data_IF_972355307133
#
_entry.id   IF_972355307133
#
_cell.length_a   1.000
_cell.length_b   1.000
_cell.length_c   1.000
_cell.angle_alpha   90.00
_cell.angle_beta   90.00
_cell.angle_gamma   90.00
#
_symmetry.space_group_name_H-M   'P 1'
#
loop_
_entity.id
_entity.type
_entity.pdbx_description
1 polymer ?
#
# COMPACT_ATOMS: atom_id res chain seq x y z
N UNK A 1 -20.55 28.88 3.58
CA UNK A 1 -19.78 27.58 3.74
C UNK A 1 -18.62 27.99 4.03
N UNK A 2 -17.66 27.89 5.18
CA UNK A 2 -15.74 27.50 4.94
C UNK A 2 -15.35 26.45 4.03
N UNK A 3 -14.65 26.99 3.07
CA UNK A 3 -13.92 25.79 2.26
C UNK A 3 -13.89 24.61 2.71
N UNK A 4 -13.48 23.30 2.78
CA UNK A 4 -12.89 22.53 3.48
C UNK A 4 -11.36 22.68 2.93
N UNK A 5 -10.81 23.09 3.90
CA UNK A 5 -9.00 22.33 3.27
C UNK A 5 -8.92 20.97 3.54
N UNK A 6 -8.08 20.40 2.16
CA UNK A 6 -7.72 19.37 2.77
C UNK A 6 -5.87 19.40 2.31
N UNK A 7 -5.51 18.06 3.62
CA UNK A 7 -3.83 17.54 4.00
C UNK A 7 -3.88 16.80 3.35
N UNK A 8 -2.99 16.39 1.92
CA UNK A 8 -2.83 15.38 1.50
C UNK A 8 -2.30 14.00 1.87
N UNK A 9 -1.07 14.55 2.94
CA UNK A 9 -0.39 13.83 3.62
C UNK A 9 -1.19 13.18 5.24
N UNK A 10 -2.28 14.10 5.65
CA UNK A 10 -3.12 13.62 6.43
C UNK A 10 -4.22 12.34 6.08
N UNK A 11 -4.70 12.63 4.75
CA UNK A 11 -5.16 11.92 3.64
C UNK A 11 -4.83 10.28 3.47
N UNK A 12 -3.60 10.43 3.34
CA UNK A 12 -2.53 9.50 3.13
C UNK A 12 -2.60 8.56 4.55
N UNK A 13 -2.10 9.25 5.66
CA UNK A 13 -2.08 8.59 6.49
C UNK A 13 -3.13 7.27 6.86
N UNK A 14 -4.34 8.21 6.70
CA UNK A 14 -5.77 7.67 7.23
C UNK A 14 -6.29 6.61 5.74
N UNK A 15 -5.60 6.75 4.71
CA UNK A 15 -5.72 5.74 3.66
C UNK A 15 -5.08 4.58 3.96
N UNK A 16 -3.45 4.55 4.61
CA UNK A 16 -2.42 3.36 5.26
C UNK A 16 -3.13 3.09 6.11
N UNK A 17 -3.91 3.50 7.42
CA UNK A 17 -4.57 2.66 8.61
C UNK A 17 -6.00 2.09 8.01
N UNK A 18 -6.54 2.11 6.83
CA UNK A 18 -7.68 1.91 6.34
C UNK A 18 -7.77 2.00 4.88
N UNK A 19 -7.92 1.15 3.79
CA UNK A 19 -8.26 1.80 2.29
C UNK A 19 -9.66 2.18 2.22
N UNK A 20 -10.06 2.86 2.01
CA UNK A 20 -11.36 3.82 1.70
C UNK A 20 -11.53 4.72 2.45
N UNK A 21 -10.34 4.89 3.92
CA UNK A 21 -10.49 6.50 4.31
C UNK A 21 -10.50 7.21 4.14
N UNK A 22 -9.32 7.15 3.04
CA UNK A 22 -8.73 8.27 2.50
C UNK A 22 -9.57 9.16 1.06
N UNK A 23 -10.63 8.06 0.79
CA UNK A 23 -11.33 8.48 -0.37
C UNK A 23 -12.78 8.94 0.19
N UNK A 24 -12.85 8.49 1.48
CA UNK A 24 -14.49 9.41 2.55
C UNK A 24 -13.71 10.46 2.47
N UNK A 25 -12.27 11.19 3.32
CA UNK A 25 -12.15 12.21 3.37
C UNK A 25 -11.54 12.98 2.33
N UNK A 26 -11.84 12.74 1.02
CA UNK A 26 -12.19 13.42 -0.27
C UNK A 26 -13.20 13.68 -0.69
N UNK A 27 -14.40 12.78 -0.13
CA UNK A 27 -15.91 12.97 -0.36
C UNK A 27 -16.23 11.73 -1.11
N UNK A 28 -14.94 11.08 -2.15
CA UNK A 28 -15.71 9.61 -2.40
C UNK A 28 -16.33 8.88 -2.15
N UNK A 29 -17.54 8.74 -1.67
CA UNK A 29 -18.26 7.93 -1.06
C UNK A 29 -18.13 6.27 -1.76
N UNK A 30 -18.56 6.21 -3.13
CA UNK A 30 -18.99 5.04 -3.99
C UNK A 30 -17.30 4.25 -3.89
N UNK A 31 -16.10 4.89 -4.11
CA UNK A 31 -15.07 4.51 -4.14
C UNK A 31 -14.30 4.15 -2.60
N UNK A 32 -14.82 5.04 -1.91
CA UNK A 32 -14.49 5.01 -0.41
C UNK A 32 -15.42 3.49 0.36
N UNK A 33 -16.46 3.22 0.00
CA UNK A 33 -16.96 2.14 0.18
C UNK A 33 -16.37 0.71 -0.51
N UNK A 34 -16.33 0.66 -1.94
CA UNK A 34 -15.74 -0.06 -2.88
C UNK A 34 -14.19 -0.46 -1.83
N UNK A 35 -13.30 0.39 -1.74
CA UNK A 35 -11.93 -0.28 -0.86
C UNK A 35 -12.26 -0.65 0.38
N UNK A 36 -13.21 0.23 1.24
CA UNK A 36 -13.59 -0.66 2.54
C UNK A 36 -13.94 -2.58 2.33
N UNK A 37 -14.90 -2.11 1.41
CA UNK A 37 -15.40 -3.89 1.30
C UNK A 37 -14.69 -4.76 0.78
N UNK A 38 -13.44 -4.19 -0.22
CA UNK A 38 -12.47 -4.92 -0.95
C UNK A 38 -11.62 -5.49 0.00
N UNK A 39 -11.09 -3.98 1.14
CA UNK A 39 -10.04 -4.71 2.13
C UNK A 39 -10.60 -5.66 3.34
N UNK A 40 -11.82 -5.23 3.52
CA UNK A 40 -12.89 -6.53 4.58
C UNK A 40 -12.61 -8.09 3.72
N UNK A 41 -12.86 -8.05 2.43
CA UNK A 41 -13.23 -9.31 1.65
C UNK A 41 -11.78 -9.89 1.69
N UNK A 42 -11.07 -8.90 1.16
CA UNK A 42 -9.54 -9.55 1.29
C UNK A 42 -8.78 -9.93 2.42
N UNK A 43 -8.82 -9.43 3.18
CA UNK A 43 -8.34 -9.54 4.44
C UNK A 43 -8.54 -10.85 5.41
N UNK A 44 -10.29 -10.54 5.52
CA UNK A 44 -11.36 -11.95 6.05
C UNK A 44 -10.82 -13.19 5.62
N UNK A 45 -10.76 -13.21 3.78
CA UNK A 45 -10.67 -14.15 3.09
C UNK A 45 -8.86 -14.90 2.89
N UNK A 46 -8.15 -14.18 2.77
CA UNK A 46 -6.89 -14.18 3.48
C UNK A 46 -6.00 -14.81 4.63
N UNK A 47 -7.38 -14.49 5.74
CA UNK A 47 -7.11 -15.14 7.14
C UNK A 47 -5.49 -13.44 7.40
N UNK A 48 -5.74 -12.18 7.23
CA UNK A 48 -4.35 -11.46 7.47
C UNK A 48 -4.69 -11.00 8.89
N UNK A 49 -5.49 -10.72 9.15
CA UNK A 49 -5.37 -10.46 10.74
C UNK A 49 -4.49 -11.82 11.64
N UNK A 50 -4.96 -12.46 11.51
CA UNK A 50 -4.30 -13.71 12.18
C UNK A 50 -2.97 -13.72 11.93
N UNK A 51 -2.58 -14.29 10.64
CA UNK A 51 -0.93 -13.56 10.12
C UNK A 51 -0.52 -12.99 10.97
N UNK A 52 -1.32 -11.47 10.98
CA UNK A 52 -0.71 -10.16 12.18
C UNK A 52 -0.64 -10.44 12.94
N UNK A 53 -1.67 -11.37 13.70
CA UNK A 53 -1.47 -11.72 14.98
C UNK A 53 -0.15 -12.56 15.66
N UNK A 54 -0.34 -13.54 14.63
CA UNK A 54 0.82 -14.65 14.74
C UNK A 54 2.52 -13.66 14.59
N UNK A 55 2.37 -13.30 13.52
CA UNK A 55 3.76 -12.23 12.82
C UNK A 55 4.20 -11.72 14.50
N UNK A 56 2.79 -11.15 14.98
CA UNK A 56 3.85 -10.26 15.92
C UNK A 56 3.74 -10.90 17.46
N UNK A 57 3.33 -12.11 17.28
CA UNK A 57 3.73 -12.88 18.55
C UNK A 57 4.99 -14.02 18.65
N UNK A 58 5.08 -14.12 17.56
CA UNK A 58 6.92 -14.64 17.26
C UNK A 58 6.36 -16.09 16.82
N UNK A 59 5.31 -16.57 16.53
CA UNK A 59 4.46 -17.69 15.92
C UNK A 59 4.18 -18.05 14.59
N UNK A 60 5.34 -18.29 14.03
CA UNK A 60 5.94 -17.99 12.58
C UNK A 60 4.99 -18.70 11.53
N UNK A 61 5.37 -20.25 12.17
CA UNK A 61 4.47 -21.21 11.23
C UNK A 61 3.13 -21.09 11.79
N UNK A 62 2.99 -20.81 12.54
CA UNK A 62 1.52 -20.45 12.61
C UNK A 62 0.89 -19.36 11.82
N UNK A 63 1.69 -18.13 11.78
CA UNK A 63 1.38 -17.07 10.98
C UNK A 63 1.59 -17.67 9.40
N UNK A 64 2.71 -18.83 8.94
CA UNK A 64 2.25 -19.02 7.67
C UNK A 64 0.94 -19.85 7.40
N UNK A 65 0.52 -20.59 8.53
CA UNK A 65 -0.18 -22.34 8.42
C UNK A 65 -1.63 -21.70 8.04
N UNK A 66 -1.84 -20.26 8.16
CA UNK A 66 -3.26 -19.69 8.43
C UNK A 66 -3.56 -19.11 7.35
N UNK A 67 -2.59 -18.50 6.31
CA UNK A 67 -2.82 -17.56 5.34
C UNK A 67 -2.97 -18.75 4.30
N UNK A 68 -3.95 -17.48 3.64
CA UNK A 68 -4.59 -18.09 2.46
C UNK A 68 -3.66 -17.29 1.35
N UNK A 69 -3.07 -17.74 0.84
CA UNK A 69 -1.83 -16.97 -0.10
C UNK A 69 -2.70 -16.41 -1.40
N UNK A 70 -3.13 -17.14 -1.61
CA UNK A 70 -4.23 -17.26 -2.83
C UNK A 70 -4.91 -15.88 -2.84
N UNK A 71 -5.46 -15.72 -1.44
CA UNK A 71 -6.64 -13.91 -1.21
C UNK A 71 -5.13 -12.98 -1.13
N UNK A 72 -4.32 -13.23 -0.09
CA UNK A 72 -3.09 -12.74 0.22
C UNK A 72 -2.23 -11.93 -1.17
N UNK A 73 -2.40 -12.64 -1.70
CA UNK A 73 -1.39 -11.76 -3.39
C UNK A 73 -2.51 -10.85 -3.98
N UNK A 74 -3.70 -10.80 -3.46
CA UNK A 74 -4.30 -9.47 -3.69
C UNK A 74 -4.26 -8.14 -3.33
N UNK A 75 -3.90 -8.20 -2.23
CA UNK A 75 -3.63 -7.49 -0.60
C UNK A 75 -2.47 -6.07 -1.12
N UNK A 76 -1.24 -6.48 -1.73
CA UNK A 76 -0.38 -5.35 -2.13
C UNK A 76 -0.73 -4.34 -3.10
N UNK A 77 -1.47 -4.73 -4.22
CA UNK A 77 -2.48 -3.92 -5.07
C UNK A 77 -2.94 -3.08 -4.68
N UNK A 78 -3.55 -4.05 -4.14
CA UNK A 78 -5.29 -3.08 -3.34
C UNK A 78 -5.04 -2.30 -2.63
N UNK A 79 -4.04 -2.71 -1.25
CA UNK A 79 -3.38 -1.17 -0.49
C UNK A 79 -2.92 -0.39 -1.07
N UNK A 80 -1.61 -1.02 -1.98
CA UNK A 80 -0.95 0.43 -2.51
C UNK A 80 -1.61 1.26 -3.50
N UNK A 81 -2.83 1.09 -4.44
CA UNK A 81 -3.36 1.50 -5.43
C UNK A 81 -4.31 2.60 -4.40
N UNK A 82 -5.11 1.75 -3.38
CA UNK A 82 -6.16 3.03 -2.40
C UNK A 82 -5.80 4.00 -1.91
N UNK A 83 -3.62 3.52 -1.38
CA UNK A 83 -2.78 4.97 -1.21
C UNK A 83 -3.01 5.91 -1.90
N UNK A 84 -2.31 5.67 -3.04
CA UNK A 84 -1.97 6.57 -4.05
C UNK A 84 -2.87 7.55 -4.63
N UNK A 85 -4.48 6.58 -4.54
CA UNK A 85 -6.28 6.93 -5.63
C UNK A 85 -6.17 8.21 -4.53
N UNK A 86 -6.40 7.71 -3.06
CA UNK A 86 -6.63 8.82 -2.22
C UNK A 86 -5.33 10.20 -1.91
N UNK A 87 -4.34 10.18 -2.17
CA UNK A 87 -3.31 10.94 -2.22
C UNK A 87 -3.26 11.75 -3.43
N UNK A 88 -3.52 11.44 -4.70
CA UNK A 88 -3.69 12.26 -5.71
C UNK A 88 -4.64 12.59 -5.59
N UNK A 89 -6.12 12.25 -5.70
CA UNK A 89 -7.56 13.31 -5.31
C UNK A 89 -7.25 14.27 -4.46
N UNK A 90 -6.24 14.23 -3.36
CA UNK A 90 -6.26 15.14 -2.24
C UNK A 90 -5.59 16.17 -2.61
N UNK A 91 -4.40 16.00 -3.82
CA UNK A 91 -3.36 16.63 -4.53
C UNK A 91 -4.28 17.87 -4.80
N UNK A 92 -5.41 17.10 -5.93
CA UNK A 92 -6.47 17.60 -6.77
C UNK A 92 -7.13 18.57 -5.81
N UNK A 93 -7.49 18.55 -4.65
CA UNK A 93 -8.25 19.22 -4.48
C UNK A 93 -8.00 20.05 -3.13
N UNK A 94 -6.72 19.65 -3.05
CA UNK A 94 -5.87 20.77 -2.25
C UNK A 94 -5.71 22.27 -3.15
N UNK A 95 -5.68 21.87 -4.67
CA UNK A 95 -5.07 23.02 -5.70
C UNK A 95 -3.22 22.72 -5.91
N UNK A 96 -3.08 21.63 -5.60
CA UNK A 96 -1.38 21.49 -5.75
C UNK A 96 -0.78 20.51 -6.53
N UNK A 97 0.05 21.31 -7.30
CA UNK A 97 0.83 20.45 -8.44
C UNK A 97 1.02 19.12 -8.10
N UNK A 98 0.21 18.03 -8.89
CA UNK A 98 0.83 16.68 -8.66
C UNK A 98 2.57 16.38 -9.47
N UNK A 99 2.65 15.81 -8.65
CA UNK A 99 4.55 15.59 -9.02
C UNK A 99 4.77 14.93 -10.58
N UNK A 100 5.34 15.02 -11.33
CA UNK A 100 5.54 14.18 -12.38
C UNK A 100 5.83 12.89 -12.26
N UNK A 101 5.68 11.88 -12.70
CA UNK A 101 5.85 10.26 -12.52
C UNK A 101 5.35 9.59 -11.06
N UNK A 102 4.44 10.31 -10.00
CA UNK A 102 4.62 9.94 -8.80
C UNK A 102 3.83 9.13 -8.12
N UNK A 103 3.42 7.99 -9.74
CA UNK A 103 2.41 7.17 -9.57
C UNK A 103 3.84 5.94 -9.51
N UNK A 104 5.32 6.13 -10.01
CA UNK A 104 6.15 4.73 -10.06
C UNK A 104 6.66 4.66 -8.61
N UNK A 105 7.26 5.35 -7.20
CA UNK A 105 7.29 4.74 -5.99
C UNK A 105 6.10 3.96 -5.72
N UNK A 106 4.80 4.40 -6.06
CA UNK A 106 3.59 3.21 -5.43
C UNK A 106 3.65 1.98 -6.81
N UNK A 107 3.75 2.01 -7.48
CA UNK A 107 3.99 0.92 -8.44
C UNK A 107 4.93 -0.27 -8.20
N UNK A 108 6.18 0.70 -7.70
CA UNK A 108 7.40 -0.30 -7.60
C UNK A 108 7.65 -0.86 -6.16
N UNK A 109 6.73 -0.26 -5.03
CA UNK A 109 6.08 -0.92 -3.88
C UNK A 109 5.14 -2.09 -3.69
N UNK A 110 4.13 -1.71 -4.80
CA UNK A 110 3.35 -3.20 -4.90
C UNK A 110 4.03 -4.06 -5.53
N UNK A 111 5.02 -4.19 -6.72
CA UNK A 111 5.63 -4.99 -7.28
C UNK A 111 6.54 -5.68 -6.17
N UNK A 112 7.54 -5.09 -5.58
CA UNK A 112 8.07 -5.23 -4.61
C UNK A 112 7.55 -6.26 -3.61
N UNK A 113 6.59 -6.27 -2.80
CA UNK A 113 5.69 -5.94 -1.84
C UNK A 113 5.04 -7.32 -2.54
N UNK A 114 4.10 -7.74 -3.55
CA UNK A 114 3.68 -8.57 -4.40
C UNK A 114 4.87 -9.85 -3.73
N UNK A 115 5.96 -9.79 -4.32
CA UNK A 115 7.11 -10.53 -4.12
C UNK A 115 7.41 -10.94 -3.08
N UNK A 116 7.20 -10.07 -1.61
CA UNK A 116 7.21 -10.48 -0.67
C UNK A 116 6.63 -11.07 0.12
N UNK A 117 4.96 -11.28 -0.19
CA UNK A 117 4.19 -12.02 -0.04
C UNK A 117 4.58 -13.86 -0.69
N UNK A 118 4.72 -13.24 -1.95
CA UNK A 118 5.46 -14.86 -1.95
C UNK A 118 6.22 -15.84 -2.00
N UNK A 119 7.45 -14.81 -1.22
CA UNK A 119 8.80 -15.36 0.07
C UNK A 119 7.99 -15.44 1.00
N UNK A 120 6.99 -15.14 2.15
CA UNK A 120 6.88 -14.79 3.06
C UNK A 120 6.43 -16.37 3.63
N UNK A 121 5.83 -17.39 2.82
CA UNK A 121 5.82 -18.76 3.14
C UNK A 121 7.21 -19.57 2.91
N UNK A 122 8.02 -19.01 2.68
CA UNK A 122 9.41 -19.67 2.31
C UNK A 122 10.50 -19.74 3.83
N UNK A 123 10.85 -20.92 4.24
CA UNK A 123 11.02 -21.24 5.77
C UNK A 123 12.34 -20.43 6.02
N UNK A 124 13.29 -20.31 4.97
CA UNK A 124 14.28 -19.69 4.96
C UNK A 124 13.94 -18.00 5.22
N UNK A 125 13.13 -17.31 4.21
CA UNK A 125 12.85 -15.97 4.99
C UNK A 125 11.95 -15.56 6.19
N UNK A 126 11.17 -16.27 6.30
CA UNK A 126 10.33 -16.62 7.92
C UNK A 126 10.75 -16.23 9.44
N UNK A 127 12.10 -17.26 9.01
CA UNK A 127 12.85 -17.61 10.08
C UNK A 127 13.41 -16.44 10.69
N UNK A 128 13.61 -15.29 9.51
CA UNK A 128 14.66 -14.35 10.05
C UNK A 128 13.64 -12.75 10.05
N UNK A 129 13.00 -12.85 9.59
CA UNK A 129 11.52 -11.95 9.56
C UNK A 129 10.48 -12.46 9.57
N UNK A 130 9.56 -12.05 10.25
CA UNK A 130 8.17 -12.60 10.87
C UNK A 130 7.49 -12.33 9.16
N UNK A 131 6.04 -13.36 9.29
CA UNK A 131 5.81 -13.58 7.88
C UNK A 131 5.03 -12.50 7.33
N UNK A 132 4.44 -11.60 7.87
CA UNK A 132 3.75 -10.22 7.75
C UNK A 132 4.74 -9.01 7.20
N UNK A 133 5.79 -8.93 7.96
CA UNK A 133 7.30 -7.77 7.97
C UNK A 133 7.95 -8.15 6.70
N UNK A 134 7.70 -8.97 6.12
CA UNK A 134 8.48 -9.31 4.90
C UNK A 134 8.07 -8.77 3.46
N UNK A 135 6.65 -8.78 3.20
CA UNK A 135 5.82 -8.23 2.05
C UNK A 135 6.13 -6.29 2.69
N UNK A 136 6.13 -6.33 3.86
CA UNK A 136 6.35 -4.58 4.50
C UNK A 136 7.60 -4.10 4.26
N UNK A 137 8.58 -5.09 4.27
CA UNK A 137 9.61 -4.40 4.14
C UNK A 137 10.12 -4.48 2.62
N UNK A 138 9.81 -5.29 1.88
CA UNK A 138 10.02 -5.30 0.55
C UNK A 138 9.10 -3.99 -0.34
N UNK A 139 8.17 -3.76 0.33
CA UNK A 139 7.53 -2.77 -0.14
C UNK A 139 7.56 -1.36 0.01
N UNK A 140 8.57 -1.34 1.62
CA UNK A 140 9.59 -0.07 1.60
C UNK A 140 10.84 0.36 0.89
N UNK A 141 11.51 -0.91 0.68
CA UNK A 141 12.52 -1.15 -0.84
C UNK A 141 11.80 -0.40 -1.80
N UNK A 142 10.89 -1.30 -2.27
CA UNK A 142 10.29 -0.76 -3.70
C UNK A 142 9.64 0.52 -3.55
N UNK A 143 9.20 1.22 -2.44
CA UNK A 143 9.00 2.72 -2.81
C UNK A 143 10.40 3.28 -2.96
N UNK A 144 11.19 2.99 -2.11
CA UNK A 144 12.69 3.80 -1.69
C UNK A 144 13.41 3.74 -3.54
N UNK A 145 13.52 2.28 -3.81
CA UNK A 145 13.86 2.25 -5.00
C UNK A 145 12.97 3.21 -6.80
N UNK A 146 11.42 3.17 -6.26
CA UNK A 146 10.56 3.71 -7.21
C UNK A 146 11.00 4.98 -7.25
N UNK A 147 11.36 5.86 -5.73
CA UNK A 147 11.94 7.12 -5.39
C UNK A 147 13.10 7.31 -6.24
N UNK A 148 14.23 6.28 -6.50
CA UNK A 148 14.95 6.47 -7.63
C UNK A 148 15.31 6.72 -8.81
N UNK A 149 14.09 5.80 -9.39
CA UNK A 149 13.79 5.80 -10.86
C UNK A 149 13.09 6.92 -11.25
N UNK A 150 12.17 7.37 -9.78
CA UNK A 150 11.51 8.81 -10.57
C UNK A 150 12.39 10.14 -10.34
N UNK A 151 13.19 10.39 -9.44
CA UNK A 151 14.17 11.41 -9.63
C UNK A 151 14.83 11.51 -10.96
N UNK A 152 15.40 9.82 -11.69
CA UNK A 152 16.44 9.67 -12.82
C UNK A 152 15.08 10.14 -14.14
N UNK A 153 14.17 9.54 -13.90
CA UNK A 153 12.86 9.90 -14.86
C UNK A 153 13.15 11.75 -14.84
N UNK A 154 12.40 11.92 -13.99
CA UNK A 154 12.34 13.66 -13.68
C UNK A 154 13.55 14.27 -14.92
N UNK A 155 14.44 14.18 -13.86
CA UNK A 155 15.79 14.66 -14.54
C UNK A 155 15.92 14.47 -15.83
N UNK A 156 16.02 13.32 -16.42
CA UNK A 156 16.09 13.21 -18.05
C UNK A 156 14.64 13.85 -18.78
N UNK A 157 13.93 13.87 -18.08
CA UNK A 157 12.35 14.74 -18.75
C UNK A 157 12.83 15.80 -19.21
N UNK A 158 13.68 17.10 -17.61
CA UNK A 158 14.18 18.21 -17.60
C UNK A 158 15.25 18.84 -18.42
N UNK A 159 16.17 17.96 -19.08
CA UNK A 159 17.44 18.29 -19.71
C UNK A 159 17.10 18.34 -21.11
N UNK A 160 15.85 17.66 -21.15
CA UNK A 160 15.83 17.57 -23.25
C UNK A 160 14.39 18.29 -23.70
N UNK A 161 15.13 19.42 -23.01
CA UNK A 161 14.39 21.38 -23.24
C UNK A 161 15.49 21.86 -22.80
#
# INVERSE_FOLDING_TARGET
MKKREYYPVEILLWSIALPGFGQFLNGNLIKGLTFVFLEFLVNVNSNLNLNIKHSFQGQFEEAVAVTNYQWALFYPCLYIFAMFDAYMDALKLAEQNSPSFISIPFVTAAYFSTIGVIFSDYSVFYRFLAPTFIPITAMIIGFIIGGWIRKWLVHKAYTKT
#
